data_IF_142366280228
#
_entry.id   IF_142366280228
#
_cell.length_a   1.000
_cell.length_b   1.000
_cell.length_c   1.000
_cell.angle_alpha   90.00
_cell.angle_beta   90.00
_cell.angle_gamma   90.00
#
_symmetry.space_group_name_H-M   'P 1'
#
loop_
_entity.id
_entity.type
_entity.pdbx_description
1 polymer ?
#
# COMPACT_ATOMS: atom_id res chain seq x y z
N UNK A 1 19.93 8.76 -1.72
CA UNK A 1 19.10 7.50 -1.16
C UNK A 1 19.69 6.51 -2.13
N UNK A 2 19.58 4.86 -1.62
CA UNK A 2 19.35 3.88 -2.39
C UNK A 2 18.71 4.25 -3.41
N UNK A 3 18.59 3.58 -4.39
CA UNK A 3 17.18 3.14 -5.33
C UNK A 3 16.39 2.27 -4.74
N UNK A 4 15.11 2.15 -4.62
CA UNK A 4 14.01 1.19 -4.29
C UNK A 4 14.09 -0.24 -4.33
N UNK A 5 14.98 -0.60 -5.53
CA UNK A 5 15.50 -2.25 -5.90
C UNK A 5 16.97 -2.37 -5.29
N UNK A 6 17.69 -1.28 -4.93
CA UNK A 6 18.83 -1.58 -4.05
C UNK A 6 18.10 -1.69 -2.47
N UNK A 7 17.47 -1.00 -1.56
CA UNK A 7 16.64 -1.04 -0.72
C UNK A 7 16.20 -2.34 -0.29
N UNK A 8 15.42 -2.90 -1.28
CA UNK A 8 15.19 -4.44 -0.65
C UNK A 8 16.22 -5.35 -1.02
N UNK A 9 17.11 -4.95 -1.63
CA UNK A 9 17.83 -6.24 -1.83
C UNK A 9 18.88 -6.41 -0.81
N UNK A 10 19.01 -5.04 -0.34
CA UNK A 10 19.54 -4.55 1.23
C UNK A 10 19.18 -5.40 2.20
N UNK A 11 18.02 -5.28 2.00
CA UNK A 11 17.28 -5.68 3.45
C UNK A 11 16.75 -7.31 3.38
N UNK A 12 16.57 -7.82 1.89
CA UNK A 12 16.64 -9.51 1.63
C UNK A 12 18.10 -9.74 2.38
N UNK A 13 19.05 -9.53 2.27
CA UNK A 13 20.55 -9.89 2.70
C UNK A 13 20.76 -9.57 4.05
N UNK A 14 20.37 -8.57 4.59
CA UNK A 14 20.41 -8.23 5.84
C UNK A 14 19.41 -9.48 6.88
N UNK A 15 18.45 -9.91 6.53
CA UNK A 15 17.20 -10.46 6.85
C UNK A 15 17.78 -12.15 7.25
N UNK A 16 18.02 -12.22 5.74
CA UNK A 16 18.92 -13.70 5.26
C UNK A 16 20.25 -14.28 5.82
N UNK A 17 20.44 -13.02 6.30
CA UNK A 17 22.11 -13.47 7.23
C UNK A 17 21.48 -13.38 8.33
N UNK A 18 20.81 -12.63 9.24
CA UNK A 18 20.41 -12.72 10.33
C UNK A 18 19.42 -14.49 10.59
N UNK A 19 18.57 -14.22 9.85
CA UNK A 19 18.10 -15.90 9.98
C UNK A 19 19.19 -17.13 10.16
N UNK A 20 20.07 -17.04 9.12
CA UNK A 20 21.28 -17.90 9.07
C UNK A 20 21.98 -18.27 10.47
N UNK A 21 22.33 -16.81 11.31
CA UNK A 21 22.76 -17.26 12.50
C UNK A 21 22.12 -17.69 13.48
N UNK A 22 20.26 -17.95 13.22
CA UNK A 22 19.68 -18.39 14.42
C UNK A 22 19.85 -19.72 14.80
N UNK A 23 20.07 -20.49 15.88
CA UNK A 23 19.96 -21.58 16.16
C UNK A 23 18.60 -22.45 16.21
N UNK A 24 18.13 -22.50 14.73
CA UNK A 24 16.71 -23.08 14.26
C UNK A 24 17.30 -24.18 13.37
N UNK A 25 16.43 -25.11 13.47
CA UNK A 25 16.34 -26.75 12.41
C UNK A 25 16.40 -25.35 10.81
N UNK A 26 16.97 -26.23 10.04
CA UNK A 26 16.76 -25.91 8.26
C UNK A 26 15.57 -25.92 7.79
N UNK A 27 14.53 -26.60 8.35
CA UNK A 27 13.18 -26.45 7.67
C UNK A 27 12.64 -25.46 8.29
N UNK A 28 12.77 -25.16 9.61
CA UNK A 28 12.16 -24.06 10.27
C UNK A 28 13.11 -22.51 9.84
N UNK A 29 13.93 -22.29 9.25
CA UNK A 29 14.89 -21.29 8.61
C UNK A 29 14.13 -21.49 6.83
N UNK A 30 14.09 -22.39 6.57
CA UNK A 30 13.09 -22.51 5.27
C UNK A 30 11.96 -21.73 5.46
N UNK A 31 11.31 -22.14 6.15
CA UNK A 31 9.95 -21.76 6.42
C UNK A 31 9.71 -20.27 6.78
N UNK A 32 11.04 -19.74 7.09
CA UNK A 32 11.06 -18.72 7.94
C UNK A 32 11.26 -17.52 6.66
N UNK A 33 12.04 -18.06 5.86
CA UNK A 33 12.63 -17.94 4.46
C UNK A 33 10.87 -17.03 3.25
N UNK A 34 10.66 -18.35 2.96
CA UNK A 34 9.44 -18.71 2.13
C UNK A 34 8.39 -18.30 2.25
N UNK A 35 8.05 -17.81 4.27
CA UNK A 35 6.73 -17.47 4.01
C UNK A 35 6.90 -15.81 4.85
N UNK A 36 7.85 -15.42 5.66
CA UNK A 36 7.42 -14.45 6.82
C UNK A 36 8.60 -13.50 5.47
N UNK A 37 10.00 -13.94 5.09
CA UNK A 37 10.92 -13.03 4.48
C UNK A 37 10.30 -12.59 3.45
N UNK A 38 9.84 -13.62 2.20
CA UNK A 38 9.04 -12.93 1.31
C UNK A 38 8.10 -12.24 0.96
N UNK A 39 7.27 -12.49 2.16
CA UNK A 39 5.90 -11.09 2.40
C UNK A 39 6.47 -10.40 2.25
N UNK A 40 7.39 -10.12 3.21
CA UNK A 40 8.03 -8.39 4.10
C UNK A 40 8.65 -7.73 2.39
N UNK A 41 9.05 -8.84 1.56
CA UNK A 41 9.54 -8.56 0.61
C UNK A 41 8.83 -7.96 -0.66
N UNK A 42 7.90 -8.80 -0.41
CA UNK A 42 6.23 -8.18 -1.70
C UNK A 42 6.10 -7.25 -1.28
N UNK A 43 5.40 -7.14 0.08
CA UNK A 43 4.49 -6.16 0.46
C UNK A 43 5.19 -4.75 0.23
N UNK A 44 6.69 -4.68 0.82
CA UNK A 44 7.54 -3.47 0.39
C UNK A 44 7.47 -3.08 -0.78
N UNK A 45 7.86 -4.30 -2.03
CA UNK A 45 7.88 -3.60 -3.28
C UNK A 45 6.32 -3.15 -3.38
N UNK A 46 5.06 -3.46 -3.38
CA UNK A 46 3.87 -3.00 -3.18
C UNK A 46 3.85 -2.24 -2.71
N UNK A 47 4.19 -1.45 -1.59
CA UNK A 47 3.66 -0.12 -0.86
C UNK A 47 4.75 0.88 -1.66
N UNK A 48 5.92 0.58 -2.30
CA UNK A 48 6.91 1.46 -3.06
C UNK A 48 5.85 1.77 -4.36
N UNK A 49 5.62 0.66 -4.93
CA UNK A 49 5.43 0.99 -6.41
C UNK A 49 3.85 1.55 -6.25
N UNK A 50 2.80 1.68 -5.66
CA UNK A 50 1.90 2.19 -5.44
C UNK A 50 2.30 3.71 -4.44
N UNK A 51 3.25 4.08 -3.70
CA UNK A 51 3.67 5.33 -3.41
C UNK A 51 3.62 5.96 -4.35
N UNK A 52 4.61 5.67 -5.26
CA UNK A 52 4.90 6.49 -6.53
C UNK A 52 3.84 6.55 -7.65
N UNK A 53 2.93 5.72 -7.69
CA UNK A 53 1.88 6.12 -8.66
C UNK A 53 0.82 7.06 -8.02
N UNK A 54 0.89 7.18 -6.60
CA UNK A 54 0.09 8.07 -5.82
C UNK A 54 0.73 9.50 -5.68
N UNK A 55 1.72 9.35 -5.69
CA UNK A 55 2.47 10.97 -6.10
C UNK A 55 2.96 11.16 -7.12
N UNK A 56 3.02 10.53 -8.14
CA UNK A 56 3.27 10.91 -9.38
C UNK A 56 2.09 11.48 -10.36
N UNK A 57 0.70 10.51 -9.79
CA UNK A 57 -0.75 11.08 -10.28
C UNK A 57 -1.17 12.63 -9.65
N UNK A 58 -1.04 12.82 -8.25
CA UNK A 58 -1.20 14.10 -7.34
C UNK A 58 -0.28 15.08 -7.78
N UNK A 59 1.39 14.79 -7.79
CA UNK A 59 1.90 15.97 -8.49
C UNK A 59 1.64 16.24 -9.84
N UNK A 60 1.09 15.59 -10.89
CA UNK A 60 0.71 16.02 -12.53
C UNK A 60 -1.04 16.54 -12.15
N UNK A 61 -1.82 16.47 -11.23
CA UNK A 61 -3.30 17.32 -10.69
C UNK A 61 -2.11 18.53 -10.09
N UNK A 62 -1.65 18.69 -8.94
CA UNK A 62 -1.38 19.88 -8.80
C UNK A 62 -0.59 21.07 -9.57
N UNK A 63 0.67 20.32 -10.20
CA UNK A 63 1.30 20.95 -11.15
C UNK A 63 0.29 21.47 -12.14
N UNK A 64 -0.84 21.08 -12.91
CA UNK A 64 -1.36 21.12 -14.13
C UNK A 64 -2.61 22.16 -13.62
N UNK A 65 -3.16 21.35 -12.00
CA UNK A 65 -4.10 22.60 -11.48
C UNK A 65 -3.68 24.23 -11.65
N UNK A 66 -2.35 24.84 -11.32
CA UNK A 66 -1.23 25.99 -11.46
C UNK A 66 -1.75 26.52 -12.81
N UNK A 67 -1.35 25.48 -13.81
CA UNK A 67 -0.52 25.99 -14.64
C UNK A 67 -2.07 26.38 -15.48
N UNK A 68 -3.03 25.98 -15.43
CA UNK A 68 -4.33 26.32 -16.06
C UNK A 68 -4.76 28.16 -15.96
N UNK A 69 -5.08 28.54 -14.96
CA UNK A 69 -4.85 29.58 -14.84
C UNK A 69 -3.71 30.70 -15.39
N UNK A 70 -2.88 30.09 -15.43
CA UNK A 70 -1.78 30.71 -16.32
C UNK A 70 -1.58 30.74 -17.97
N UNK A 71 -1.61 29.43 -17.93
CA UNK A 71 -2.41 29.50 -19.25
C UNK A 71 -3.19 30.27 -20.00
N UNK A 72 -4.40 30.85 -19.21
CA UNK A 72 -6.08 30.88 -20.12
C UNK A 72 -5.79 32.41 -19.97
N UNK A 73 -4.47 33.43 -18.78
CA UNK A 73 -4.29 34.53 -19.28
C UNK A 73 -3.47 35.41 -20.19
N UNK A 74 -2.41 34.13 -21.13
CA UNK A 74 -2.73 34.54 -22.54
C UNK A 74 -3.28 34.14 -23.66
N UNK A 75 -3.50 35.86 -24.16
CA UNK A 75 -4.52 35.74 -24.93
C UNK A 75 -4.24 34.88 -26.93
N UNK A 76 -3.28 33.90 -26.82
CA UNK A 76 -2.99 32.96 -27.67
C UNK A 76 -3.83 32.32 -28.21
N UNK A 77 -4.07 31.63 -29.68
CA UNK A 77 -4.73 30.74 -29.76
C UNK A 77 -4.35 29.48 -29.31
N UNK A 78 -2.88 29.36 -29.82
CA UNK A 78 -2.34 28.18 -29.41
C UNK A 78 -2.35 27.63 -27.50
N UNK A 79 -2.10 28.65 -26.30
CA UNK A 79 -2.18 28.29 -25.20
C UNK A 79 -3.70 28.26 -24.91
N UNK A 80 -5.03 28.46 -25.67
CA UNK A 80 -6.51 27.64 -25.54
C UNK A 80 -6.37 26.38 -25.98
N UNK A 81 -5.72 25.85 -26.50
CA UNK A 81 -5.83 24.76 -26.64
C UNK A 81 -5.05 23.43 -25.86
N UNK A 82 -3.57 24.33 -25.14
CA UNK A 82 -3.34 23.87 -23.87
C UNK A 82 -3.61 23.65 -22.54
N UNK A 83 -4.83 24.73 -22.56
CA UNK A 83 -5.27 25.24 -21.36
C UNK A 83 -6.27 23.82 -21.11
N UNK A 84 -6.82 23.69 -22.04
CA UNK A 84 -7.74 22.48 -22.97
C UNK A 84 -7.02 20.91 -21.98
N UNK A 85 -6.11 20.43 -23.17
CA UNK A 85 -5.76 19.38 -22.84
C UNK A 85 -4.67 18.86 -21.32
N UNK A 86 -4.64 20.58 -21.02
CA UNK A 86 -4.21 20.24 -19.41
C UNK A 86 -5.12 19.94 -18.67
N UNK A 87 -6.16 20.67 -18.80
CA UNK A 87 -7.56 20.33 -18.03
C UNK A 87 -7.55 18.84 -17.78
N UNK A 88 -8.57 18.24 -19.31
CA UNK A 88 -8.30 16.63 -19.23
C UNK A 88 -7.20 15.85 -18.38
N UNK A 89 -6.02 15.99 -18.79
CA UNK A 89 -5.15 15.42 -17.76
C UNK A 89 -5.07 15.58 -16.70
N UNK A 90 -5.41 16.68 -15.92
CA UNK A 90 -5.91 16.84 -14.34
C UNK A 90 -7.30 16.13 -14.19
N UNK A 91 -8.12 15.82 -14.89
CA UNK A 91 -9.26 15.69 -14.59
C UNK A 91 -9.23 14.09 -14.76
N UNK A 92 -8.10 13.47 -15.70
CA UNK A 92 -8.13 12.26 -15.70
C UNK A 92 -7.39 11.55 -14.43
N UNK A 93 -6.07 12.58 -14.64
CA UNK A 93 -5.35 12.06 -13.17
C UNK A 93 -5.93 11.46 -11.95
N UNK A 94 -7.50 12.64 -11.31
CA UNK A 94 -7.85 12.48 -10.50
C UNK A 94 -8.55 11.73 -10.01
N UNK A 95 -9.30 11.77 -11.15
CA UNK A 95 -10.30 10.20 -11.62
C UNK A 95 -9.63 8.82 -11.45
N UNK A 96 -8.47 8.78 -11.32
CA UNK A 96 -7.09 7.92 -11.59
C UNK A 96 -6.95 7.51 -10.45
N UNK A 97 -6.33 8.52 -9.59
CA UNK A 97 -6.14 8.57 -8.45
C UNK A 97 -7.25 8.05 -7.14
N UNK A 98 -8.42 8.42 -7.38
CA UNK A 98 -9.83 8.21 -6.98
C UNK A 98 -10.07 6.69 -7.03
N UNK A 99 -10.17 6.32 -8.21
CA UNK A 99 -10.78 5.06 -8.92
C UNK A 99 -9.72 3.66 -7.96
N UNK A 100 -8.57 4.12 -8.18
CA UNK A 100 -7.37 2.67 -7.79
C UNK A 100 -6.98 3.21 -6.45
N UNK A 101 -7.72 4.34 -5.53
CA UNK A 101 -7.03 4.37 -4.14
C UNK A 101 -6.04 3.79 -4.12
N UNK A 102 -4.95 4.81 -4.95
CA UNK A 102 -3.60 3.99 -4.91
C UNK A 102 -2.67 4.97 -3.06
N UNK A 103 -3.31 5.72 -2.71
CA UNK A 103 -3.23 6.75 -1.56
C UNK A 103 -3.67 5.44 -0.16
N UNK A 104 -4.74 5.09 0.01
CA UNK A 104 -5.46 3.79 0.58
C UNK A 104 -3.98 2.71 0.49
N UNK A 105 -4.19 2.58 -0.69
CA UNK A 105 -3.19 0.73 -1.21
C UNK A 105 -1.85 1.11 -0.52
N UNK A 106 -1.09 2.69 -0.62
CA UNK A 106 0.03 2.65 -0.56
C UNK A 106 0.05 2.02 1.55
N UNK A 107 -0.92 3.57 2.02
CA UNK A 107 -0.84 3.34 3.79
C UNK A 107 -1.01 1.66 3.90
N UNK A 108 -1.69 1.25 3.73
CA UNK A 108 -2.11 -0.28 3.73
C UNK A 108 -0.88 -1.06 3.75
N UNK A 109 -0.16 -1.23 2.16
CA UNK A 109 0.97 -1.79 2.49
C UNK A 109 2.21 -1.86 3.47
N UNK A 110 2.34 -0.53 3.28
CA UNK A 110 2.93 0.30 4.44
C UNK A 110 3.30 -0.06 5.73
N UNK A 111 1.90 -0.60 6.24
CA UNK A 111 1.34 -0.81 7.93
C UNK A 111 1.81 -2.09 7.70
N UNK A 112 1.35 -3.03 6.97
CA UNK A 112 1.65 -4.40 6.73
C UNK A 112 3.17 -5.15 7.12
N UNK A 113 3.41 -4.30 6.10
CA UNK A 113 5.36 -4.47 6.00
C UNK A 113 5.95 -3.90 7.05
N UNK A 114 5.10 -2.96 8.22
CA UNK A 114 6.13 -2.21 9.03
C UNK A 114 5.76 -3.44 10.13
N UNK A 115 4.33 -3.59 10.48
CA UNK A 115 4.42 -4.94 11.14
C UNK A 115 5.26 -6.16 11.28
N UNK A 116 5.29 -7.13 10.16
CA UNK A 116 6.16 -7.34 9.59
C UNK A 116 7.33 -7.54 10.16
N UNK A 117 8.19 -6.46 9.62
CA UNK A 117 9.72 -6.31 10.05
C UNK A 117 9.61 -6.37 11.74
N UNK A 118 8.51 -5.21 12.54
CA UNK A 118 8.66 -5.20 13.71
C UNK A 118 8.73 -6.21 14.09
N UNK A 119 7.62 -7.45 13.90
CA UNK A 119 7.77 -8.95 14.41
C UNK A 119 8.53 -9.70 14.49
N UNK A 120 9.42 -9.79 12.89
CA UNK A 120 10.70 -10.25 12.98
C UNK A 120 12.05 -9.29 13.81
N UNK A 121 11.89 -7.94 14.06
CA UNK A 121 13.38 -7.68 15.22
C UNK A 121 12.60 -8.35 16.23
N UNK A 122 11.15 -8.12 16.85
CA UNK A 122 10.65 -8.53 18.41
C UNK A 122 11.61 -10.20 18.12
N UNK A 123 11.35 -11.07 17.47
CA UNK A 123 11.55 -12.61 17.10
C UNK A 123 13.36 -12.79 17.05
N UNK A 124 13.96 -11.80 16.45
CA UNK A 124 15.63 -11.84 16.67
C UNK A 124 16.08 -11.46 18.11
N UNK A 125 15.50 -10.30 18.59
CA UNK A 125 15.87 -9.83 19.82
C UNK A 125 15.21 -10.66 21.19
N UNK A 126 14.64 -11.60 20.60
CA UNK A 126 13.77 -12.87 21.36
C UNK A 126 13.47 -11.46 23.01
N UNK A 127 12.79 -10.39 21.83
CA UNK A 127 12.13 -9.27 22.94
C UNK A 127 10.36 -9.21 22.78
N UNK A 128 10.01 -8.41 24.15
CA UNK A 128 8.20 -8.11 24.18
C UNK A 128 7.74 -9.37 24.28
N UNK A 129 6.77 -9.66 23.29
CA UNK A 129 6.17 -10.77 23.74
C UNK A 129 7.39 -12.62 23.07
N UNK A 130 8.09 -12.30 23.19
CA UNK A 130 9.53 -13.08 23.24
C UNK A 130 10.28 -13.29 24.56
N UNK A 131 10.30 -12.60 25.64
CA UNK A 131 11.18 -12.06 26.66
C UNK A 131 10.74 -13.28 27.78
N UNK A 132 9.66 -14.07 27.46
CA UNK A 132 10.19 -15.32 28.18
C UNK A 132 10.73 -16.55 27.72
N UNK A 133 11.44 -16.69 26.32
CA UNK A 133 12.00 -17.74 25.44
C UNK A 133 13.24 -17.84 25.71
N UNK A 134 13.81 -18.82 26.44
CA UNK A 134 15.56 -18.76 26.25
C UNK A 134 16.16 -18.73 25.12
N UNK A 135 15.59 -19.24 23.71
CA UNK A 135 15.92 -19.74 22.63
C UNK A 135 15.15 -19.31 21.45
N UNK A 136 15.56 -19.45 19.97
CA UNK A 136 14.82 -19.10 18.90
C UNK A 136 13.81 -20.02 19.00
N UNK A 137 14.41 -21.20 19.10
CA UNK A 137 13.26 -22.68 18.73
C UNK A 137 12.27 -22.74 19.49
N UNK A 138 12.22 -22.38 20.86
CA UNK A 138 11.03 -22.28 21.24
C UNK A 138 10.02 -21.30 20.98
N UNK A 139 10.81 -19.99 20.64
CA UNK A 139 9.77 -18.76 20.20
C UNK A 139 9.40 -19.06 18.66
N UNK A 140 9.74 -19.57 18.24
CA UNK A 140 9.50 -20.13 16.42
C UNK A 140 8.00 -20.18 16.51
N UNK A 141 7.25 -21.19 17.37
CA UNK A 141 5.92 -21.32 17.27
C UNK A 141 5.10 -20.27 17.32
N UNK A 142 5.31 -19.15 18.30
CA UNK A 142 4.84 -17.80 18.80
C UNK A 142 5.40 -17.16 17.61
N UNK A 143 6.37 -16.80 16.63
CA UNK A 143 6.44 -15.98 15.54
C UNK A 143 5.71 -16.60 14.47
N UNK A 144 5.55 -17.48 14.01
CA UNK A 144 5.06 -18.49 12.58
C UNK A 144 3.52 -18.13 12.80
N UNK A 145 2.78 -18.42 14.10
CA UNK A 145 1.71 -17.80 14.32
C UNK A 145 0.96 -16.16 14.26
N UNK A 146 1.97 -15.59 15.04
CA UNK A 146 2.15 -13.88 15.04
C UNK A 146 1.75 -13.26 13.52
N UNK A 147 3.12 -13.72 12.84
CA UNK A 147 3.26 -13.74 10.72
C UNK A 147 1.88 -14.22 10.38
N UNK A 148 1.49 -15.12 10.88
CA UNK A 148 0.23 -15.54 10.14
C UNK A 148 -1.18 -14.89 10.59
N UNK A 149 -1.14 -14.22 11.68
CA UNK A 149 -2.02 -13.71 11.93
C UNK A 149 -1.97 -12.00 11.38
N UNK A 150 -0.70 -11.55 11.26
CA UNK A 150 -0.67 -10.40 10.38
C UNK A 150 -1.36 -10.40 9.09
N UNK A 151 -0.79 -11.43 8.54
CA UNK A 151 -0.85 -11.48 7.06
C UNK A 151 -2.72 -11.90 7.01
N UNK A 152 -3.06 -12.83 8.11
CA UNK A 152 -4.77 -12.82 8.22
C UNK A 152 -5.58 -11.56 8.34
N UNK A 153 -5.07 -11.32 9.32
CA UNK A 153 -5.68 -9.40 9.07
C UNK A 153 -5.54 -8.60 8.23
N UNK A 154 -4.26 -8.76 7.34
CA UNK A 154 -4.00 -8.35 6.32
C UNK A 154 -5.21 -8.65 5.08
N UNK A 155 -5.56 -9.56 4.54
CA UNK A 155 -6.55 -9.88 3.89
C UNK A 155 -8.30 -9.89 4.22
N UNK A 156 -8.67 -10.29 5.64
CA UNK A 156 -9.65 -9.42 5.80
C UNK A 156 -9.92 -8.18 6.18
N UNK A 157 -8.77 -7.39 6.20
CA UNK A 157 -9.00 -6.10 5.69
C UNK A 157 -9.58 -5.28 4.30
N UNK A 158 -8.62 -6.26 3.75
CA UNK A 158 -8.76 -5.77 2.06
C UNK A 158 -10.02 -6.45 1.59
N UNK A 159 -10.97 -7.74 2.20
CA UNK A 159 -11.92 -7.63 1.23
C UNK A 159 -12.92 -6.87 2.22
N UNK A 160 -13.05 -6.76 3.67
CA UNK A 160 -14.04 -5.76 4.17
C UNK A 160 -14.10 -4.18 3.13
N UNK A 161 -12.78 -3.82 3.22
CA UNK A 161 -12.46 -2.67 2.77
C UNK A 161 -13.34 -2.83 0.69
N UNK A 162 -13.06 -3.95 0.32
CA UNK A 162 -13.49 -4.03 -1.38
C UNK A 162 -15.31 -4.35 -1.22
N UNK A 163 -15.91 -5.31 -0.24
CA UNK A 163 -17.35 -4.98 0.05
C UNK A 163 -17.62 -3.99 0.68
N UNK A 164 -17.05 -3.00 1.75
CA UNK A 164 -17.78 -1.51 1.70
C UNK A 164 -17.33 -0.45 0.97
N UNK A 165 -16.23 -0.58 0.25
CA UNK A 165 -16.24 0.49 -1.27
C UNK A 165 -17.69 -0.04 -2.23
N UNK A 166 -17.73 -1.35 -2.55
CA UNK A 166 -18.69 -1.41 -3.42
C UNK A 166 -20.07 -0.93 -2.54
N UNK A 167 -20.28 -0.79 -1.18
CA UNK A 167 -21.32 -0.42 -0.90
C UNK A 167 -21.87 0.89 -0.44
N UNK A 168 -20.68 1.55 -0.53
CA UNK A 168 -20.59 3.18 -0.95
C UNK A 168 -21.18 3.91 -2.28
N UNK A 169 -20.74 3.29 -3.49
CA UNK A 169 -20.73 3.37 -4.84
C UNK A 169 -22.30 2.74 -5.01
N UNK A 170 -23.36 1.87 -4.24
CA UNK A 170 -24.67 1.61 -4.28
C UNK A 170 -25.56 2.36 -3.60
N UNK A 171 -24.75 3.14 -2.66
CA UNK A 171 -25.45 3.75 -1.75
C UNK A 171 -25.48 5.44 -2.36
N UNK A 172 -24.35 5.64 -3.07
CA UNK A 172 -24.49 6.93 -4.03
C UNK A 172 -25.09 7.18 -5.60
N UNK A 173 -25.28 5.76 -5.90
CA UNK A 173 -26.45 5.40 -7.20
C UNK A 173 -27.58 5.34 -7.05
N UNK A 174 -28.10 5.12 -5.93
CA UNK A 174 -29.35 5.12 -5.58
C UNK A 174 -29.73 7.05 -4.75
N UNK A 175 -29.12 7.91 -4.02
CA UNK A 175 -28.70 9.06 -3.98
C UNK A 175 -28.92 9.82 -4.97
N UNK A 176 -28.22 9.68 -6.34
CA UNK A 176 -28.50 10.42 -7.55
C UNK A 176 -29.28 9.88 -8.60
N UNK A 177 -30.14 8.69 -7.87
CA UNK A 177 -31.22 8.69 -8.79
C UNK A 177 -32.27 9.95 -9.17
N UNK A 178 -32.71 10.30 -9.96
CA UNK A 178 -33.83 11.72 -10.18
C UNK A 178 -35.03 11.02 -9.77
N UNK A 179 -35.17 12.21 -8.59
CA UNK A 179 -36.96 11.43 -7.87
C UNK A 179 -38.05 11.84 -9.07
N UNK A 180 -38.21 10.98 -9.48
CA UNK A 180 -39.49 10.77 -10.41
C UNK A 180 -40.91 11.91 -9.33
N UNK A 181 -41.04 12.68 -10.26
CA UNK A 181 -41.77 13.52 -9.68
C UNK A 181 -43.59 12.62 -10.17
N UNK A 182 -43.76 12.28 -9.12
CA UNK A 182 -45.32 11.81 -8.67
C UNK A 182 -46.24 13.11 -8.55
N UNK A 183 -46.62 13.51 -9.74
CA UNK A 183 -47.65 14.85 -9.83
C UNK A 183 -48.88 13.49 -9.33
N UNK A 184 -49.83 13.98 -8.77
CA UNK A 184 -50.50 13.38 -7.93
C UNK A 184 -52.02 14.43 -9.05
N UNK A 185 -52.84 13.66 -9.56
CA UNK A 185 -53.80 13.83 -10.15
C UNK A 185 -54.79 14.92 -9.75
#
# INVERSE_FOLDING_TARGET
MPTESSYREYLKQDLDELIDRLDLDDLKKRFMRSRWLDQVLWMEGRADRTRDWYYRLRLATIIGGVFIPAFVTFNLPLFRYLSIILGLVVAISAAVEEFFHFGERWRHYRRTVELLKIEGWKFFQLSASYNGYKKHEEAYPTFATRVEEIIQGDVEVYITQLVNGKKREEEHKEESKPIKEELPD
#
